data_IF_160064651449
#
_entry.id   IF_160064651449
#
_cell.length_a   1.000
_cell.length_b   1.000
_cell.length_c   1.000
_cell.angle_alpha   90.00
_cell.angle_beta   90.00
_cell.angle_gamma   90.00
#
_symmetry.space_group_name_H-M   'P 1'
#
loop_
_entity.id
_entity.type
_entity.pdbx_description
1 polymer ?
#
# COMPACT_ATOMS: atom_id res chain seq x y z
N UNK A 1 -19.35 -8.77 -15.68
CA UNK A 1 -18.67 -10.24 -15.22
C UNK A 1 -19.92 -11.44 -14.98
N UNK A 2 -21.20 -10.68 -14.60
CA UNK A 2 -21.60 -12.22 -14.48
C UNK A 2 -23.16 -12.00 -15.02
N UNK A 3 -22.79 -11.97 -16.40
CA UNK A 3 -23.61 -11.58 -18.11
C UNK A 3 -23.47 -13.15 -18.49
N UNK A 4 -22.50 -13.24 -18.48
CA UNK A 4 -22.03 -14.07 -19.85
C UNK A 4 -22.53 -15.96 -18.86
N UNK A 5 -22.68 -15.71 -17.29
CA UNK A 5 -22.81 -17.07 -16.58
C UNK A 5 -24.02 -17.12 -16.57
N UNK A 6 -25.05 -16.37 -16.50
CA UNK A 6 -26.20 -16.19 -16.62
C UNK A 6 -26.93 -16.54 -17.79
N UNK A 7 -25.93 -15.94 -19.12
CA UNK A 7 -26.88 -16.55 -20.15
C UNK A 7 -25.96 -18.11 -20.77
N UNK A 8 -25.17 -18.43 -19.58
CA UNK A 8 -24.62 -19.72 -20.69
C UNK A 8 -25.45 -21.06 -19.51
N UNK A 9 -25.66 -20.22 -18.67
CA UNK A 9 -26.65 -21.39 -17.57
C UNK A 9 -28.03 -21.28 -18.13
N UNK A 10 -29.00 -20.50 -18.42
CA UNK A 10 -29.86 -20.21 -19.23
C UNK A 10 -30.16 -20.83 -20.47
N UNK A 11 -29.01 -20.97 -21.54
CA UNK A 11 -28.72 -21.82 -22.52
C UNK A 11 -28.60 -23.58 -21.90
N UNK A 12 -27.51 -23.26 -21.24
CA UNK A 12 -28.01 -25.35 -20.48
C UNK A 12 -29.08 -25.44 -19.95
N UNK A 13 -30.43 -24.53 -19.31
CA UNK A 13 -31.45 -25.14 -18.97
C UNK A 13 -31.99 -25.41 -20.41
N UNK A 14 -32.25 -24.24 -21.34
CA UNK A 14 -32.79 -24.46 -22.35
C UNK A 14 -32.91 -25.21 -23.43
N UNK A 15 -31.35 -26.15 -23.17
CA UNK A 15 -30.73 -26.91 -23.92
C UNK A 15 -31.05 -28.50 -23.20
N UNK A 16 -30.86 -28.45 -21.83
CA UNK A 16 -31.70 -29.54 -21.35
C UNK A 16 -32.97 -29.40 -20.83
N UNK A 17 -33.91 -28.84 -21.47
CA UNK A 17 -35.41 -28.93 -21.80
C UNK A 17 -35.54 -29.26 -22.90
N UNK A 18 -34.80 -28.75 -24.31
CA UNK A 18 -34.93 -29.70 -25.23
C UNK A 18 -34.55 -30.93 -25.43
N UNK A 19 -33.34 -31.34 -24.69
CA UNK A 19 -32.83 -32.81 -24.67
C UNK A 19 -34.51 -33.72 -24.10
N UNK A 20 -35.05 -33.26 -22.88
CA UNK A 20 -35.69 -34.00 -22.72
C UNK A 20 -37.50 -33.70 -23.37
N UNK A 21 -37.24 -32.59 -24.65
CA UNK A 21 -38.79 -32.96 -25.53
C UNK A 21 -38.28 -33.52 -26.35
N UNK A 22 -37.05 -34.17 -26.67
CA UNK A 22 -36.71 -35.08 -27.54
C UNK A 22 -36.90 -36.39 -27.20
N UNK A 23 -37.93 -36.95 -27.83
CA UNK A 23 -38.13 -38.30 -27.49
C UNK A 23 -37.64 -38.90 -28.59
N UNK A 24 -36.19 -39.71 -28.27
CA UNK A 24 -35.64 -41.02 -28.70
C UNK A 24 -34.70 -40.67 -29.88
N UNK A 25 -33.88 -39.38 -30.42
CA UNK A 25 -32.91 -38.95 -31.10
C UNK A 25 -31.92 -37.78 -30.80
N UNK A 26 -31.49 -38.57 -29.10
CA UNK A 26 -30.43 -37.84 -28.63
C UNK A 26 -28.94 -37.69 -29.22
N UNK A 27 -28.40 -37.16 -30.35
CA UNK A 27 -26.92 -37.79 -30.58
C UNK A 27 -26.10 -37.88 -29.28
N UNK A 28 -25.70 -38.55 -29.00
CA UNK A 28 -24.46 -38.81 -27.46
C UNK A 28 -22.96 -38.40 -27.77
N UNK A 29 -22.71 -37.59 -29.09
CA UNK A 29 -21.82 -37.15 -29.50
C UNK A 29 -21.96 -35.92 -29.06
N UNK A 30 -23.35 -34.77 -29.58
CA UNK A 30 -24.11 -33.49 -28.70
C UNK A 30 -23.64 -33.50 -26.94
N UNK A 31 -24.50 -34.51 -26.59
CA UNK A 31 -24.38 -34.55 -25.20
C UNK A 31 -23.21 -34.27 -24.70
N UNK A 32 -22.24 -35.52 -25.15
CA UNK A 32 -20.66 -35.82 -24.51
C UNK A 32 -20.24 -34.61 -24.50
N UNK A 33 -19.91 -33.62 -25.94
CA UNK A 33 -19.91 -32.56 -26.23
C UNK A 33 -20.00 -31.16 -25.24
N UNK A 34 -21.55 -31.38 -24.85
CA UNK A 34 -21.78 -30.18 -23.87
C UNK A 34 -21.54 -30.68 -22.46
N UNK A 35 -21.44 -31.77 -21.93
CA UNK A 35 -20.96 -32.46 -20.86
C UNK A 35 -19.16 -31.74 -20.63
N UNK A 36 -18.55 -31.80 -22.03
CA UNK A 36 -17.15 -31.57 -21.86
C UNK A 36 -16.96 -29.95 -21.49
N UNK A 37 -17.70 -29.24 -22.20
CA UNK A 37 -17.80 -27.79 -22.60
C UNK A 37 -18.53 -27.62 -21.13
N UNK A 38 -19.41 -27.83 -20.62
CA UNK A 38 -19.85 -27.72 -18.93
C UNK A 38 -18.64 -28.06 -17.91
N UNK A 39 -17.89 -29.21 -17.98
CA UNK A 39 -16.49 -29.22 -17.53
C UNK A 39 -15.31 -28.46 -17.18
N UNK A 40 -15.22 -28.18 -19.33
CA UNK A 40 -14.22 -27.22 -18.64
C UNK A 40 -14.45 -25.66 -18.10
N UNK A 41 -15.69 -25.13 -18.63
CA UNK A 41 -16.33 -24.00 -17.63
C UNK A 41 -16.07 -23.92 -16.16
N UNK A 42 -16.46 -24.85 -15.53
CA UNK A 42 -16.62 -25.44 -14.16
C UNK A 42 -15.11 -24.92 -13.93
N UNK A 43 -13.91 -25.92 -14.14
CA UNK A 43 -12.83 -25.75 -14.43
C UNK A 43 -12.03 -24.33 -14.29
N UNK A 44 -12.86 -23.68 -15.23
CA UNK A 44 -12.21 -21.90 -15.60
C UNK A 44 -13.01 -21.16 -14.10
N UNK A 45 -13.96 -21.39 -13.96
CA UNK A 45 -14.99 -20.36 -12.84
C UNK A 45 -14.14 -21.00 -11.87
N UNK A 46 -13.70 -22.25 -11.12
CA UNK A 46 -13.35 -22.78 -9.92
C UNK A 46 -12.04 -22.06 -10.01
N UNK A 47 -10.99 -22.02 -10.99
CA UNK A 47 -9.84 -21.23 -10.90
C UNK A 47 -10.13 -19.77 -10.99
N UNK A 48 -10.64 -19.31 -11.22
CA UNK A 48 -11.26 -17.88 -11.28
C UNK A 48 -11.00 -17.22 -9.84
N UNK A 49 -12.25 -18.27 -9.11
CA UNK A 49 -13.16 -18.39 -7.78
C UNK A 49 -11.60 -18.35 -7.29
N UNK A 50 -10.99 -19.26 -7.02
CA UNK A 50 -9.68 -19.47 -5.96
C UNK A 50 -8.68 -18.13 -6.05
N UNK A 51 -8.83 -17.43 -7.38
CA UNK A 51 -7.64 -16.39 -7.92
C UNK A 51 -7.89 -15.76 -7.20
N UNK A 52 -9.88 -15.08 -7.43
CA UNK A 52 -9.86 -13.74 -6.91
C UNK A 52 -9.89 -13.90 -5.44
N UNK A 53 -10.43 -15.11 -4.76
CA UNK A 53 -10.14 -15.32 -3.33
C UNK A 53 -8.98 -14.64 -2.55
N UNK A 54 -7.49 -15.43 -3.38
CA UNK A 54 -6.24 -15.31 -3.08
C UNK A 54 -5.94 -13.77 -3.02
N UNK A 55 -6.50 -12.84 -4.37
CA UNK A 55 -6.53 -11.26 -4.58
C UNK A 55 -6.47 -11.00 -2.96
N UNK A 56 -8.52 -10.89 -2.91
CA UNK A 56 -9.04 -10.53 -1.70
C UNK A 56 -8.03 -10.48 -0.43
N UNK A 57 -7.84 -11.75 0.07
CA UNK A 57 -7.00 -11.94 1.10
C UNK A 57 -5.42 -10.76 1.25
N UNK A 58 -4.96 -10.98 -0.05
CA UNK A 58 -3.65 -10.14 -0.04
C UNK A 58 -4.12 -8.73 0.30
N UNK A 59 -5.50 -8.54 -0.31
CA UNK A 59 -5.47 -6.80 -0.67
C UNK A 59 -6.08 -6.63 1.24
N UNK A 60 -7.04 -7.60 1.83
CA UNK A 60 -7.04 -7.39 2.90
C UNK A 60 -5.96 -7.43 4.06
N UNK A 61 -5.07 -8.18 3.99
CA UNK A 61 -3.46 -8.03 4.40
C UNK A 61 -3.10 -6.75 4.38
N UNK A 62 -2.97 -6.26 3.11
CA UNK A 62 -2.39 -5.08 2.98
C UNK A 62 -2.62 -3.51 3.32
N UNK A 63 -4.07 -3.68 3.59
CA UNK A 63 -5.15 -2.79 4.20
C UNK A 63 -5.43 -2.75 5.74
N UNK A 64 -4.72 -4.02 6.37
CA UNK A 64 -4.66 -4.00 7.92
C UNK A 64 -3.38 -3.54 8.23
N UNK A 65 -2.55 -3.99 7.22
CA UNK A 65 -1.17 -3.28 7.96
C UNK A 65 -0.86 -1.52 7.19
N UNK A 66 -1.09 -1.37 6.89
CA UNK A 66 -1.65 0.12 6.32
C UNK A 66 -2.61 0.65 6.79
N UNK A 67 -3.32 -0.12 8.05
CA UNK A 67 -4.36 0.61 9.20
C UNK A 67 -3.60 0.71 10.38
N UNK A 68 -3.33 -0.62 10.48
CA UNK A 68 -2.09 -0.20 11.57
C UNK A 68 -0.88 0.50 11.74
N UNK A 69 -0.36 0.22 10.59
CA UNK A 69 0.73 1.67 10.62
C UNK A 69 -0.19 3.26 10.51
N UNK A 70 -0.91 4.05 9.79
CA UNK A 70 -1.84 4.60 10.05
C UNK A 70 -2.49 5.45 11.59
N UNK A 71 -2.05 4.02 12.14
CA UNK A 71 -2.97 4.21 13.81
C UNK A 71 -1.53 4.25 14.66
N UNK A 72 -0.37 4.18 14.26
CA UNK A 72 1.35 4.49 15.09
C UNK A 72 1.26 5.81 14.84
N UNK A 73 0.91 5.91 13.80
CA UNK A 73 1.89 7.25 13.15
C UNK A 73 0.75 8.27 13.62
N UNK A 74 -0.61 8.00 14.35
CA UNK A 74 -1.33 8.93 15.18
C UNK A 74 -0.66 8.83 16.71
N UNK A 75 0.36 7.61 17.21
CA UNK A 75 0.58 7.49 18.14
C UNK A 75 2.00 7.80 18.42
N UNK A 76 2.63 8.90 17.15
CA UNK A 76 3.84 10.29 17.12
C UNK A 76 4.57 9.40 18.33
N UNK A 77 6.36 9.27 17.82
CA UNK A 77 7.46 9.09 18.24
C UNK A 77 8.00 10.14 19.50
N UNK A 78 7.56 11.04 19.02
CA UNK A 78 7.51 12.83 20.05
C UNK A 78 6.82 13.66 19.83
N UNK A 79 6.46 14.58 20.59
CA UNK A 79 5.21 15.36 20.78
C UNK A 79 5.18 16.53 21.31
N UNK A 80 4.86 17.48 20.94
CA UNK A 80 5.15 18.98 21.71
C UNK A 80 3.99 19.88 22.56
N UNK A 81 4.46 20.37 22.85
CA UNK A 81 3.25 21.83 23.36
C UNK A 81 4.25 22.81 23.03
N UNK A 82 3.25 23.82 22.82
CA UNK A 82 3.91 25.31 22.71
C UNK A 82 3.00 26.23 23.42
N UNK A 83 3.67 27.36 24.06
CA UNK A 83 2.78 28.31 24.61
C UNK A 83 3.87 29.90 24.61
N UNK A 84 3.42 30.63 24.19
CA UNK A 84 3.86 32.30 23.97
C UNK A 84 4.71 32.59 25.44
N UNK A 85 4.44 31.83 26.56
CA UNK A 85 5.32 32.45 27.20
C UNK A 85 6.92 31.27 27.36
N UNK A 86 7.22 30.20 27.37
CA UNK A 86 8.22 29.29 27.28
C UNK A 86 8.43 28.91 25.83
N UNK A 87 7.80 28.78 24.96
CA UNK A 87 7.92 28.33 23.49
C UNK A 87 7.37 26.89 23.48
N UNK A 88 8.78 25.97 23.07
CA UNK A 88 8.60 24.48 22.83
C UNK A 88 8.87 23.43 23.97
N UNK A 89 7.61 22.69 24.23
CA UNK A 89 8.24 21.27 25.35
C UNK A 89 8.53 20.35 24.31
N UNK A 90 8.92 19.68 24.50
CA UNK A 90 9.28 18.01 23.93
C UNK A 90 8.40 17.23 25.02
N UNK A 91 7.51 16.04 24.21
CA UNK A 91 7.22 14.64 25.21
C UNK A 91 7.30 13.67 24.40
N UNK A 92 7.78 12.23 25.56
CA UNK A 92 7.44 11.51 24.88
C UNK A 92 5.90 10.67 24.86
N UNK A 93 5.29 11.00 25.93
CA UNK A 93 4.04 10.58 26.13
C UNK A 93 2.86 12.02 25.06
N UNK A 94 2.19 11.33 25.00
CA UNK A 94 0.99 11.92 23.90
C UNK A 94 0.14 13.09 25.19
N UNK A 95 -0.34 12.22 26.04
CA UNK A 95 -0.71 12.84 27.26
C UNK A 95 -0.22 14.07 28.24
N UNK A 96 1.10 13.99 28.44
CA UNK A 96 2.11 14.88 28.98
C UNK A 96 2.47 16.13 28.21
N UNK A 97 2.13 15.92 26.84
CA UNK A 97 1.79 17.61 26.04
C UNK A 97 0.46 17.44 26.26
N UNK A 98 -0.95 17.05 26.10
CA UNK A 98 -1.77 17.77 26.00
C UNK A 98 -1.99 18.33 27.83
N UNK A 99 -1.75 17.60 28.80
CA UNK A 99 -1.96 18.14 29.87
C UNK A 99 -0.71 19.49 30.43
N UNK A 100 0.63 19.43 29.55
CA UNK A 100 1.13 20.80 29.59
C UNK A 100 0.60 21.88 29.04
N UNK A 101 -0.30 21.70 27.83
CA UNK A 101 -0.54 22.86 26.89
C UNK A 101 -2.27 23.16 27.52
N UNK A 102 -2.84 22.37 28.35
CA UNK A 102 -4.01 22.47 28.99
C UNK A 102 -3.79 23.24 30.38
N UNK A 103 -2.82 22.83 31.03
CA UNK A 103 -2.27 23.80 32.29
C UNK A 103 -2.31 24.94 31.70
N UNK A 104 -1.83 25.42 30.60
CA UNK A 104 -1.36 26.90 30.42
C UNK A 104 -2.66 27.71 29.74
N UNK A 105 -3.64 26.82 29.40
CA UNK A 105 -4.69 27.15 29.14
C UNK A 105 -5.75 27.68 30.07
N UNK A 106 -5.63 26.73 31.03
CA UNK A 106 -5.96 26.69 32.78
C UNK A 106 -5.45 27.81 33.43
N UNK A 107 -3.76 28.35 33.38
CA UNK A 107 -3.69 29.61 33.65
C UNK A 107 -4.17 30.78 32.89
N UNK A 108 -4.26 30.91 31.77
CA UNK A 108 -4.68 32.08 31.22
C UNK A 108 -6.70 32.00 31.89
N UNK A 109 -7.02 30.77 32.05
CA UNK A 109 -8.28 31.18 32.35
C UNK A 109 -8.70 32.09 33.94
N UNK A 110 -7.47 31.46 34.51
CA UNK A 110 -7.70 32.35 36.13
C UNK A 110 -7.55 33.95 36.06
N UNK A 111 -6.88 33.91 34.65
CA UNK A 111 -6.63 35.79 34.79
C UNK A 111 -7.37 36.36 33.83
N UNK A 112 -8.86 35.80 33.33
CA UNK A 112 -9.52 35.79 32.09
C UNK A 112 -10.81 36.54 32.99
N UNK A 113 -10.45 37.66 33.53
CA UNK A 113 -11.07 38.96 34.21
C UNK A 113 -12.06 39.31 33.13
N UNK A 114 -12.07 40.23 32.33
CA UNK A 114 -12.81 40.40 31.47
C UNK A 114 -12.61 40.22 30.01
N UNK A 115 -11.93 39.02 29.71
CA UNK A 115 -11.81 38.41 27.86
C UNK A 115 -10.77 37.17 28.54
N UNK A 116 -10.20 36.52 27.02
CA UNK A 116 -9.14 35.87 26.96
C UNK A 116 -8.32 36.82 26.67
N UNK A 117 -7.18 36.20 27.10
CA UNK A 117 -5.82 36.94 25.93
C UNK A 117 -5.97 36.22 24.87
N UNK A 118 -5.15 37.46 23.81
CA UNK A 118 -5.33 36.90 22.40
C UNK A 118 -4.40 35.76 22.29
N UNK A 119 -3.16 35.68 22.89
CA UNK A 119 -2.75 34.66 23.01
C UNK A 119 -2.63 32.77 23.39
N UNK A 120 -3.65 33.08 24.01
CA UNK A 120 -4.10 31.63 24.22
C UNK A 120 -4.48 30.77 23.52
N UNK A 121 -4.89 31.43 22.15
CA UNK A 121 -4.69 30.65 20.86
C UNK A 121 -4.18 30.16 20.33
N UNK A 122 -2.64 30.38 20.82
CA UNK A 122 -1.25 30.04 20.20
C UNK A 122 -1.17 29.18 21.21
N UNK A 123 -1.74 28.93 22.12
CA UNK A 123 -0.95 27.74 23.09
C UNK A 123 -1.64 26.14 21.94
N UNK A 124 -0.93 25.51 21.93
CA UNK A 124 -0.91 24.08 20.90
C UNK A 124 -0.24 22.82 21.47
N UNK A 125 -0.83 21.60 21.09
CA UNK A 125 0.37 20.82 21.09
C UNK A 125 -0.23 20.08 19.57
N UNK A 126 0.83 19.24 19.50
CA UNK A 126 1.02 18.03 18.04
C UNK A 126 1.95 17.20 18.38
N UNK A 127 2.02 16.70 17.00
CA UNK A 127 2.76 15.48 16.71
C UNK A 127 4.53 15.73 15.65
N UNK A 128 5.29 15.23 16.18
CA UNK A 128 6.61 16.06 15.12
C UNK A 128 6.94 14.66 14.42
N UNK A 129 6.72 15.43 13.68
CA UNK A 129 7.04 14.40 12.20
C UNK A 129 8.38 14.04 11.42
N UNK A 130 9.04 15.44 11.76
CA UNK A 130 10.41 15.40 11.31
C UNK A 130 11.34 16.05 12.61
N UNK A 131 12.46 15.92 12.83
CA UNK A 131 13.18 16.58 13.72
C UNK A 131 14.69 16.87 12.61
N UNK A 132 15.47 18.06 13.21
CA UNK A 132 16.55 17.54 12.67
C UNK A 132 17.75 16.76 13.64
N UNK A 133 18.35 16.17 12.87
CA UNK A 133 19.21 14.78 13.39
C UNK A 133 20.42 15.36 12.76
N UNK A 134 21.61 15.21 13.85
CA UNK A 134 23.00 14.57 13.14
C UNK A 134 23.82 13.91 12.79
N UNK A 135 23.87 14.82 11.32
CA UNK A 135 24.33 13.49 10.04
C UNK A 135 25.79 13.39 10.45
N UNK A 136 26.68 12.24 10.74
CA UNK A 136 28.04 12.65 10.43
C UNK A 136 28.48 13.38 9.59
N UNK A 137 28.92 14.43 10.20
CA UNK A 137 29.60 15.29 8.52
C UNK A 137 31.13 14.94 9.11
N UNK A 138 31.87 14.51 8.16
CA UNK A 138 33.50 14.02 7.84
C UNK A 138 34.40 14.38 9.58
N UNK A 139 34.19 13.51 9.77
CA UNK A 139 34.69 12.88 11.16
C UNK A 139 35.82 14.37 11.98
N UNK A 140 36.82 14.27 13.05
CA UNK A 140 37.33 15.41 13.78
C UNK A 140 38.02 16.31 12.95
N UNK A 141 38.02 17.11 13.05
CA UNK A 141 38.85 18.48 12.10
C UNK A 141 39.64 18.94 13.49
N UNK A 142 41.01 19.48 12.83
CA UNK A 142 42.00 19.79 13.45
C UNK A 142 42.16 21.08 13.01
N UNK A 143 42.32 22.41 13.86
CA UNK A 143 42.55 23.90 13.14
C UNK A 143 44.15 23.97 13.33
N UNK A 144 44.00 25.35 12.69
CA UNK A 144 45.53 25.49 12.56
C UNK A 144 46.42 26.07 14.14
N UNK A 145 45.19 26.35 15.04
CA UNK A 145 45.23 26.79 16.67
C UNK A 145 45.63 25.22 16.81
N UNK A 146 45.18 24.13 16.27
CA UNK A 146 45.42 22.83 17.31
C UNK A 146 44.22 22.29 17.94
N UNK A 147 43.03 23.00 17.79
CA UNK A 147 41.77 22.78 18.31
C UNK A 147 40.96 21.97 17.66
N UNK A 148 40.58 20.73 18.25
CA UNK A 148 39.88 19.47 17.82
C UNK A 148 38.69 20.09 17.86
N UNK A 149 38.02 19.67 16.79
CA UNK A 149 36.72 20.28 16.89
C UNK A 149 35.59 19.36 15.92
N UNK A 150 34.41 18.52 16.21
CA UNK A 150 33.97 18.08 15.02
C UNK A 150 32.65 19.11 14.80
N UNK A 151 32.55 18.65 13.80
CA UNK A 151 31.16 19.64 12.59
C UNK A 151 30.23 18.80 12.60
N UNK A 152 29.13 18.62 12.99
CA UNK A 152 28.30 17.83 12.64
C UNK A 152 27.30 19.06 11.90
N UNK A 153 26.73 18.37 10.97
CA UNK A 153 25.67 18.94 9.59
C UNK A 153 23.93 18.39 10.80
N UNK A 154 22.99 19.17 9.86
CA UNK A 154 21.76 19.01 10.63
C UNK A 154 21.17 18.92 9.35
N UNK A 155 20.39 17.19 9.28
CA UNK A 155 19.13 17.26 8.18
C UNK A 155 17.97 17.08 9.08
N UNK A 156 16.74 17.45 8.01
CA UNK A 156 15.19 16.86 8.82
C UNK A 156 15.25 15.41 8.57
N UNK A 157 14.89 14.56 9.61
CA UNK A 157 15.30 13.48 9.60
C UNK A 157 13.25 13.13 9.92
N UNK A 158 12.90 11.90 9.41
CA UNK A 158 11.85 11.32 9.73
C UNK A 158 11.62 10.48 10.84
N UNK A 159 11.25 10.73 11.45
CA UNK A 159 11.01 10.28 13.03
C UNK A 159 9.96 9.19 12.94
N UNK A 160 8.73 9.56 12.38
CA UNK A 160 8.12 7.94 12.00
C UNK A 160 8.63 7.18 10.60
N UNK A 161 8.68 6.28 10.51
CA UNK A 161 8.77 5.30 9.92
C UNK A 161 7.34 4.72 9.08
N UNK A 162 7.52 4.47 7.79
CA UNK A 162 6.26 4.23 7.42
C UNK A 162 6.69 3.06 5.79
N UNK A 163 6.87 1.66 7.14
CA UNK A 163 7.17 0.16 5.91
C UNK A 163 6.16 -0.36 4.97
N UNK A 164 4.94 0.08 5.78
CA UNK A 164 3.68 -0.80 5.49
C UNK A 164 3.57 0.66 4.21
N UNK A 165 3.51 1.48 3.97
CA UNK A 165 3.49 2.27 3.04
C UNK A 165 4.60 1.94 2.03
N UNK A 166 5.50 1.96 2.29
CA UNK A 166 6.57 1.86 1.56
C UNK A 166 6.12 0.50 0.76
N UNK A 167 6.59 -0.59 1.61
CA UNK A 167 6.09 -2.01 0.75
C UNK A 167 5.05 -1.71 0.01
N UNK A 168 3.48 -1.09 0.11
CA UNK A 168 2.55 -0.84 -0.70
C UNK A 168 2.91 -0.33 -1.70
N UNK A 169 3.61 0.64 -2.09
CA UNK A 169 3.93 1.99 -3.15
C UNK A 169 5.70 0.88 -4.03
N UNK A 170 5.71 -0.18 -3.71
CA UNK A 170 6.51 -0.73 -3.87
C UNK A 170 6.32 -1.87 -5.10
N UNK A 171 5.08 -2.39 -4.06
CA UNK A 171 4.39 -3.87 -4.99
C UNK A 171 3.14 -3.04 -6.29
N UNK A 172 2.84 -1.45 -5.83
CA UNK A 172 1.83 -1.22 -6.82
C UNK A 172 3.34 -0.46 -8.26
N UNK A 173 4.36 -0.56 -7.74
CA UNK A 173 5.10 -0.44 -8.87
C UNK A 173 5.52 -1.28 -9.63
N UNK A 174 5.97 -2.71 -9.04
CA UNK A 174 5.80 -4.09 -9.40
C UNK A 174 4.63 -4.41 -10.05
N UNK A 175 3.74 -4.12 -9.97
CA UNK A 175 2.00 -4.30 -10.41
C UNK A 175 2.33 -3.95 -11.90
N UNK A 176 2.89 -2.57 -11.37
CA UNK A 176 2.81 -2.37 -13.17
C UNK A 176 4.02 -2.36 -14.23
N UNK A 177 4.72 -2.88 -13.97
CA UNK A 177 5.65 -3.87 -14.30
C UNK A 177 5.30 -5.08 -14.95
N UNK A 178 4.23 -6.28 -14.03
CA UNK A 178 3.87 -6.90 -14.25
C UNK A 178 2.32 -7.11 -15.41
N UNK A 179 2.00 -5.55 -15.41
CA UNK A 179 0.44 -5.26 -16.64
C UNK A 179 1.36 -5.40 -17.55
N UNK A 180 2.79 -4.61 -18.08
CA UNK A 180 3.83 -4.57 -18.52
C UNK A 180 4.08 -5.88 -19.56
N UNK A 181 4.77 -6.54 -18.34
CA UNK A 181 4.88 -8.09 -19.17
C UNK A 181 3.81 -8.99 -19.95
N UNK A 182 2.49 -8.39 -19.24
CA UNK A 182 1.34 -9.24 -19.67
C UNK A 182 1.32 -8.84 -21.27
N UNK A 183 1.42 -7.63 -21.15
CA UNK A 183 1.00 -7.15 -22.50
C UNK A 183 1.99 -7.41 -23.88
N UNK A 184 3.61 -7.69 -23.29
CA UNK A 184 4.74 -8.29 -24.05
C UNK A 184 4.16 -9.99 -24.36
N UNK A 185 3.98 -10.84 -23.35
CA UNK A 185 3.69 -11.63 -23.41
C UNK A 185 2.11 -12.23 -24.48
N UNK A 186 1.46 -11.31 -24.51
CA UNK A 186 0.45 -11.08 -25.54
C UNK A 186 0.39 -10.81 -27.04
N UNK A 187 1.56 -9.71 -26.88
CA UNK A 187 2.48 -9.62 -28.47
C UNK A 187 2.73 -10.95 -29.27
N UNK A 188 3.72 -11.25 -28.11
CA UNK A 188 4.32 -12.38 -28.92
C UNK A 188 3.58 -13.38 -29.47
N UNK A 189 2.40 -13.74 -29.06
CA UNK A 189 1.70 -14.84 -29.97
C UNK A 189 1.42 -14.38 -31.10
N UNK A 190 1.67 -13.12 -31.71
CA UNK A 190 1.58 -12.63 -33.14
C UNK A 190 2.74 -12.68 -34.45
N UNK A 191 4.29 -12.92 -33.42
CA UNK A 191 5.29 -12.35 -33.75
C UNK A 191 6.12 -13.66 -34.55
N UNK A 192 6.95 -13.03 -35.13
CA UNK A 192 7.66 -13.87 -36.30
C UNK A 192 8.72 -14.81 -35.36
N UNK A 193 8.98 -16.26 -35.66
CA UNK A 193 10.27 -16.55 -34.77
C UNK A 193 11.77 -16.09 -34.45
N UNK A 194 12.03 -15.09 -35.48
CA UNK A 194 12.93 -14.50 -35.25
C UNK A 194 13.25 -13.32 -34.29
N UNK A 195 11.92 -12.84 -33.71
CA UNK A 195 11.48 -11.85 -32.84
C UNK A 195 11.15 -12.08 -31.80
N UNK A 196 10.41 -13.47 -31.39
CA UNK A 196 10.21 -14.50 -30.53
C UNK A 196 11.37 -14.22 -29.02
N UNK A 197 12.26 -14.74 -29.65
CA UNK A 197 14.04 -14.81 -28.32
C UNK A 197 13.69 -13.06 -27.40
N UNK A 198 13.57 -12.02 -28.61
CA UNK A 198 14.07 -10.16 -27.99
C UNK A 198 12.87 -10.51 -26.55
N UNK A 199 11.17 -10.73 -27.22
CA UNK A 199 10.35 -10.36 -26.34
C UNK A 199 10.61 -11.65 -25.36
N UNK A 200 10.91 -12.67 -25.35
CA UNK A 200 11.01 -13.47 -24.24
C UNK A 200 12.03 -12.89 -23.46
N UNK A 201 12.82 -12.46 -23.60
CA UNK A 201 13.38 -11.87 -23.16
C UNK A 201 13.71 -10.30 -22.19
N UNK A 202 12.60 -9.80 -23.01
CA UNK A 202 11.85 -8.62 -21.94
C UNK A 202 11.02 -9.02 -20.65
N UNK A 203 10.49 -10.35 -21.29
CA UNK A 203 9.31 -10.95 -20.55
C UNK A 203 10.20 -11.11 -18.93
N UNK A 204 11.38 -11.54 -18.70
CA UNK A 204 12.39 -12.02 -18.18
C UNK A 204 12.83 -10.85 -17.47
N UNK A 205 13.33 -10.13 -18.25
CA UNK A 205 13.95 -8.78 -17.61
C UNK A 205 12.63 -7.89 -16.47
N UNK A 206 11.51 -8.08 -17.37
CA UNK A 206 10.23 -7.26 -16.24
C UNK A 206 9.86 -8.32 -14.99
N UNK A 207 10.25 -9.69 -15.21
CA UNK A 207 9.82 -10.46 -14.20
C UNK A 207 10.83 -10.07 -13.32
N UNK A 208 11.92 -10.08 -13.29
CA UNK A 208 13.25 -10.07 -12.55
C UNK A 208 13.32 -8.65 -11.84
N UNK A 209 12.72 -7.40 -12.90
CA UNK A 209 12.79 -6.09 -11.97
C UNK A 209 11.35 -5.85 -11.23
N UNK A 210 10.56 -6.71 -11.54
CA UNK A 210 9.19 -6.58 -10.31
C UNK A 210 9.53 -7.53 -9.55
N UNK A 211 10.63 -8.64 -9.26
CA UNK A 211 10.69 -9.62 -8.00
C UNK A 211 11.90 -8.29 -7.06
N UNK A 212 12.80 -7.91 -7.80
CA UNK A 212 13.62 -6.69 -7.19
C UNK A 212 12.93 -5.84 -6.47
N UNK A 213 11.72 -5.20 -7.04
CA UNK A 213 10.64 -3.59 -6.46
C UNK A 213 10.41 -4.74 -5.18
N UNK A 214 9.69 -5.91 -5.37
CA UNK A 214 9.69 -6.38 -4.11
C UNK A 214 10.06 -6.95 -2.96
N UNK A 215 11.76 -6.82 -2.88
CA UNK A 215 12.51 -6.98 -1.93
C UNK A 215 13.36 -8.30 -2.35
N UNK A 216 12.81 -9.21 -3.54
CA UNK A 216 13.49 -10.34 -4.13
C UNK A 216 14.79 -9.74 -4.67
N UNK A 217 15.97 -11.09 -4.17
CA UNK A 217 17.46 -10.70 -4.76
C UNK A 217 17.41 -11.44 -5.85
#
# INVERSE_FOLDING_TARGET
MGSNIIELAKLGHERAAELKASCGAVDVRSLAQLISDLATQLEVQFVRSTNMAVQLANSESKCRELAAENSGQKSGVTYFAFAPEYGFDYFANKQDAIDTAQAEIDAYRDDAFDGWDEDVRRVSWGIVIQRADGVDADGVHISDSRHTYQTCDYQLVDMVKTPATDAFLDEVRASCVDAVKQNISDAISGCYQDEMAGLDAAVNIASEFAAKLRGGR
#
